data_IF_518858603328
#
_entry.id   IF_518858603328
#
_cell.length_a   1.000
_cell.length_b   1.000
_cell.length_c   1.000
_cell.angle_alpha   90.00
_cell.angle_beta   90.00
_cell.angle_gamma   90.00
#
_symmetry.space_group_name_H-M   'P 1'
#
loop_
_entity.id
_entity.type
_entity.pdbx_description
1 polymer ?
#
# COMPACT_ATOMS: atom_id res chain seq x y z
N UNK A 1 -49.15 -38.17 -44.42
CA UNK A 1 -48.30 -38.59 -43.96
C UNK A 1 -46.82 -38.47 -44.59
N UNK A 2 -46.13 -38.13 -43.46
CA UNK A 2 -44.31 -37.45 -43.58
C UNK A 2 -43.98 -36.42 -44.11
N UNK A 3 -43.04 -35.55 -43.03
CA UNK A 3 -42.70 -34.60 -43.48
C UNK A 3 -41.36 -34.06 -43.73
N UNK A 4 -40.88 -32.89 -44.23
CA UNK A 4 -39.53 -32.94 -45.11
C UNK A 4 -38.58 -32.91 -44.54
N UNK A 5 -37.49 -32.78 -45.58
CA UNK A 5 -36.74 -31.23 -45.32
C UNK A 5 -35.51 -31.06 -46.09
N UNK A 6 -34.94 -30.09 -47.27
CA UNK A 6 -34.36 -29.52 -48.35
C UNK A 6 -32.97 -29.80 -47.66
N UNK A 7 -32.33 -29.91 -48.27
CA UNK A 7 -30.62 -29.18 -48.20
C UNK A 7 -30.19 -27.95 -47.89
N UNK A 8 -29.28 -27.32 -47.02
CA UNK A 8 -28.62 -26.29 -46.82
C UNK A 8 -27.10 -26.89 -46.30
N UNK A 9 -26.00 -26.72 -47.14
CA UNK A 9 -24.58 -26.56 -46.10
C UNK A 9 -24.56 -25.01 -46.13
N UNK A 10 -24.11 -24.57 -45.34
CA UNK A 10 -23.40 -23.36 -44.55
C UNK A 10 -22.06 -23.56 -43.94
N UNK A 11 -21.11 -22.69 -44.58
CA UNK A 11 -19.73 -22.35 -43.84
C UNK A 11 -20.13 -21.83 -42.12
N UNK A 12 -18.96 -21.00 -41.38
CA UNK A 12 -18.78 -20.40 -40.78
C UNK A 12 -18.45 -20.97 -38.95
N UNK A 13 -17.36 -21.32 -38.42
CA UNK A 13 -16.24 -19.93 -38.36
C UNK A 13 -15.67 -20.53 -37.25
N UNK A 14 -13.90 -19.99 -37.59
CA UNK A 14 -12.88 -20.34 -36.88
C UNK A 14 -13.34 -19.53 -35.51
N UNK A 15 -13.41 -19.82 -34.21
CA UNK A 15 -13.78 -18.43 -33.06
C UNK A 15 -11.93 -18.62 -33.12
N UNK A 16 -11.74 -16.79 -33.00
CA UNK A 16 -10.51 -16.73 -32.59
C UNK A 16 -10.82 -16.99 -30.75
N UNK A 17 -9.57 -17.33 -30.35
CA UNK A 17 -9.35 -17.06 -29.11
C UNK A 17 -8.73 -15.71 -28.89
N UNK A 18 -9.66 -14.32 -28.39
CA UNK A 18 -9.07 -13.15 -28.17
C UNK A 18 -8.54 -13.18 -26.05
N UNK A 19 -7.12 -12.94 -26.83
CA UNK A 19 -6.60 -12.83 -25.03
C UNK A 19 -6.99 -11.46 -24.58
N UNK A 20 -7.36 -11.12 -23.93
CA UNK A 20 -8.09 -9.90 -22.83
C UNK A 20 -6.91 -9.75 -22.25
N UNK A 21 -5.74 -8.80 -22.32
CA UNK A 21 -4.78 -8.76 -21.79
C UNK A 21 -5.68 -7.02 -21.18
N UNK A 22 -6.20 -7.61 -20.26
CA UNK A 22 -6.58 -6.27 -19.62
C UNK A 22 -4.84 -5.44 -18.92
N UNK A 23 -4.09 -4.41 -20.19
CA UNK A 23 -3.23 -3.75 -19.87
C UNK A 23 -3.57 -2.56 -18.56
N UNK A 24 -3.25 -3.24 -17.45
CA UNK A 24 -3.13 -1.59 -16.41
C UNK A 24 -3.10 -0.01 -16.90
N UNK A 25 -4.10 1.02 -16.45
CA UNK A 25 -4.04 2.35 -17.17
C UNK A 25 -2.99 3.14 -16.58
N UNK A 26 -1.71 2.62 -16.70
CA UNK A 26 -0.55 3.35 -16.46
C UNK A 26 -0.52 4.65 -17.50
N UNK A 27 -1.48 5.96 -17.05
CA UNK A 27 -1.13 6.84 -18.31
C UNK A 27 0.26 6.89 -18.61
N UNK A 28 0.49 6.97 -19.79
CA UNK A 28 1.77 7.79 -19.98
C UNK A 28 2.31 9.28 -19.38
N UNK A 29 1.30 10.17 -19.67
CA UNK A 29 1.09 11.54 -18.73
C UNK A 29 1.81 11.25 -17.55
N UNK A 30 1.61 10.10 -16.72
CA UNK A 30 2.47 10.26 -15.28
C UNK A 30 3.37 9.40 -15.06
N UNK A 31 4.62 10.07 -15.65
CA UNK A 31 5.71 8.92 -15.48
C UNK A 31 6.23 8.32 -13.87
N UNK A 32 5.90 9.43 -13.15
CA UNK A 32 6.21 8.93 -11.69
C UNK A 32 5.30 7.24 -11.41
N UNK A 33 4.11 7.24 -11.91
CA UNK A 33 3.37 5.72 -11.76
C UNK A 33 4.03 4.92 -12.41
N UNK A 34 4.91 4.93 -13.43
CA UNK A 34 6.13 3.61 -13.49
C UNK A 34 6.89 3.06 -12.32
N UNK A 35 7.63 4.06 -12.21
CA UNK A 35 8.82 4.11 -11.30
C UNK A 35 8.20 3.71 -9.60
N UNK A 36 7.40 3.20 -9.20
CA UNK A 36 6.94 2.22 -8.39
C UNK A 36 7.60 2.99 -6.86
N UNK A 37 6.91 2.19 -6.17
CA UNK A 37 7.44 2.73 -4.37
C UNK A 37 8.92 2.63 -4.08
N UNK A 38 9.55 3.99 -4.05
CA UNK A 38 10.96 4.21 -3.79
C UNK A 38 11.36 3.73 -2.60
N UNK A 39 12.07 3.30 -1.74
CA UNK A 39 12.53 2.51 -0.31
C UNK A 39 11.82 3.91 0.46
N UNK A 40 11.14 3.02 0.62
CA UNK A 40 10.07 3.62 1.87
C UNK A 40 10.15 4.15 2.98
N UNK A 41 11.12 3.30 4.03
CA UNK A 41 11.99 3.74 5.20
C UNK A 41 12.81 4.37 4.87
N UNK A 42 13.36 4.36 3.49
CA UNK A 42 14.44 6.11 3.10
C UNK A 42 13.84 7.47 3.00
N UNK A 43 12.79 7.10 2.49
CA UNK A 43 11.87 7.95 1.45
C UNK A 43 10.59 8.65 2.38
N UNK A 44 9.87 7.86 3.13
CA UNK A 44 9.12 8.33 3.79
C UNK A 44 8.99 8.29 5.44
N UNK A 45 9.73 7.10 5.78
CA UNK A 45 9.59 6.49 7.22
C UNK A 45 10.70 7.79 7.82
N UNK A 46 11.93 7.93 7.49
CA UNK A 46 13.06 8.59 8.17
C UNK A 46 12.83 10.20 7.63
N UNK A 47 12.06 10.81 6.72
CA UNK A 47 12.25 12.39 6.57
C UNK A 47 10.91 12.76 6.88
N UNK A 48 9.89 11.95 7.07
CA UNK A 48 8.55 12.18 7.84
C UNK A 48 8.42 11.58 9.09
N UNK A 49 8.78 10.96 9.57
CA UNK A 49 8.54 10.26 10.55
C UNK A 49 9.98 10.23 11.66
N UNK A 50 10.53 9.96 11.83
CA UNK A 50 11.84 9.67 12.23
C UNK A 50 12.73 10.65 12.62
N UNK A 51 11.93 12.31 12.73
CA UNK A 51 12.22 13.37 12.47
C UNK A 51 12.68 13.89 14.10
N UNK A 52 13.78 14.36 15.05
CA UNK A 52 14.01 15.31 16.32
C UNK A 52 12.72 15.10 16.64
N UNK A 53 12.38 14.84 18.00
CA UNK A 53 11.38 14.72 18.42
C UNK A 53 10.19 14.53 18.26
N UNK A 54 10.06 13.19 17.06
CA UNK A 54 9.29 12.83 16.93
C UNK A 54 9.81 10.82 17.33
N UNK A 55 9.78 10.11 16.07
CA UNK A 55 9.97 8.66 16.20
C UNK A 55 11.47 8.50 15.85
N UNK A 56 12.11 9.14 16.61
CA UNK A 56 14.05 8.82 16.38
C UNK A 56 14.19 7.74 17.40
N UNK A 57 15.51 7.19 17.25
CA UNK A 57 16.24 6.52 18.27
C UNK A 57 16.59 7.23 19.49
N UNK A 58 16.80 8.75 19.21
CA UNK A 58 17.31 9.51 20.27
C UNK A 58 16.17 9.55 21.46
N UNK A 59 15.08 10.34 20.63
CA UNK A 59 14.05 10.75 21.57
C UNK A 59 12.36 9.86 20.82
N UNK A 60 11.96 8.87 21.05
CA UNK A 60 11.68 7.93 20.82
C UNK A 60 9.87 8.32 21.21
N UNK A 61 8.98 9.15 21.01
CA UNK A 61 7.64 9.34 21.43
C UNK A 61 6.92 7.78 21.00
N UNK A 62 6.00 7.73 22.25
CA UNK A 62 5.10 6.57 22.47
C UNK A 62 6.13 5.10 22.60
N UNK A 63 7.64 5.47 22.60
CA UNK A 63 8.28 4.57 22.35
C UNK A 63 8.81 3.54 21.06
N UNK A 64 8.10 4.32 20.32
CA UNK A 64 8.61 4.28 18.96
C UNK A 64 9.87 4.97 17.83
N UNK A 65 10.26 4.01 17.42
CA UNK A 65 11.86 4.29 16.79
C UNK A 65 11.62 3.95 15.00
N UNK A 66 11.41 4.83 14.36
CA UNK A 66 11.32 4.62 13.00
C UNK A 66 12.80 4.98 12.05
N UNK A 67 13.89 5.17 12.81
CA UNK A 67 15.25 5.49 12.62
C UNK A 67 15.20 4.15 10.99
N UNK A 68 15.45 4.46 9.26
CA UNK A 68 15.43 3.72 8.32
C UNK A 68 17.14 3.05 8.64
N UNK A 69 17.30 2.12 9.65
CA UNK A 69 18.63 1.26 9.29
C UNK A 69 17.99 -0.31 8.93
N UNK A 70 19.15 -1.16 9.64
CA UNK A 70 19.21 -2.49 9.37
C UNK A 70 18.62 -3.34 10.60
N UNK A 71 17.98 -2.26 11.26
CA UNK A 71 17.17 -2.92 12.84
C UNK A 71 15.52 -2.41 12.53
N UNK A 72 15.18 -1.69 11.89
CA UNK A 72 14.13 -1.18 11.56
C UNK A 72 12.87 -2.21 12.05
N UNK A 73 12.81 -3.18 11.03
CA UNK A 73 11.89 -4.29 10.85
C UNK A 73 11.54 -4.78 12.23
N UNK A 74 12.73 -5.10 12.65
CA UNK A 74 12.73 -6.06 13.94
C UNK A 74 11.96 -4.73 15.01
N UNK A 75 11.90 -3.86 14.97
CA UNK A 75 11.17 -3.58 15.85
C UNK A 75 9.76 -2.82 15.68
N UNK A 76 9.35 -3.00 14.32
CA UNK A 76 8.04 -2.72 14.09
C UNK A 76 7.17 -3.55 13.65
N UNK A 77 7.73 -4.61 13.16
CA UNK A 77 7.08 -5.86 12.90
C UNK A 77 6.22 -7.30 13.60
N UNK A 78 4.95 -7.12 13.66
CA UNK A 78 4.03 -7.85 14.44
C UNK A 78 4.15 -7.49 16.43
N UNK A 79 5.06 -6.02 16.49
CA UNK A 79 5.33 -5.58 17.50
C UNK A 79 3.90 -4.79 17.87
N UNK A 80 3.22 -5.15 19.09
CA UNK A 80 2.36 -4.21 19.83
C UNK A 80 2.16 -2.75 20.22
N UNK A 81 1.50 -1.81 19.90
CA UNK A 81 1.96 -0.24 19.46
C UNK A 81 1.54 0.12 21.28
N UNK A 82 2.05 0.97 21.38
CA UNK A 82 1.97 1.31 22.76
C UNK A 82 1.04 3.23 22.55
N UNK A 83 -0.43 2.89 23.15
CA UNK A 83 -1.35 3.90 23.72
C UNK A 83 -2.49 3.50 22.43
N UNK A 84 -2.16 2.76 21.72
CA UNK A 84 -3.24 2.41 20.61
C UNK A 84 -3.51 1.23 20.61
N UNK A 85 -4.51 0.14 20.32
CA UNK A 85 -4.51 -0.87 19.91
C UNK A 85 -4.79 -0.98 18.67
N UNK A 86 -3.45 -2.42 18.90
CA UNK A 86 -3.17 -3.04 17.43
C UNK A 86 -1.99 -3.04 17.01
N UNK A 87 -1.46 -3.79 16.41
CA UNK A 87 0.59 -3.49 15.74
C UNK A 87 0.99 -2.22 15.00
N UNK A 88 2.09 -2.35 15.34
CA UNK A 88 2.82 -1.11 14.62
C UNK A 88 2.57 -1.02 12.98
N UNK A 89 3.13 -2.83 12.86
CA UNK A 89 3.17 -3.57 11.49
C UNK A 89 2.45 -4.41 11.97
N UNK A 90 1.11 -5.06 11.15
CA UNK A 90 0.48 -6.40 11.32
C UNK A 90 0.62 -6.82 10.30
N UNK A 91 1.67 -7.93 10.30
CA UNK A 91 1.89 -8.67 8.99
C UNK A 91 0.50 -9.68 8.09
N UNK A 92 -0.21 -9.69 8.76
CA UNK A 92 -1.48 -10.57 8.89
C UNK A 92 -2.93 -9.04 8.31
N UNK A 93 -2.41 -8.02 8.76
CA UNK A 93 -3.52 -6.75 7.93
C UNK A 93 -3.06 -5.71 7.79
N UNK A 94 -1.74 -5.72 6.74
CA UNK A 94 -0.92 -4.19 6.63
C UNK A 94 -1.83 -2.74 6.68
N UNK A 95 -3.28 -3.10 6.07
CA UNK A 95 -3.90 -2.14 5.88
C UNK A 95 -4.80 -1.51 7.52
N UNK A 96 -4.29 -2.82 8.50
CA UNK A 96 -4.65 -2.15 9.70
C UNK A 96 -3.30 -1.86 10.61
N UNK A 97 -2.27 -1.90 10.05
CA UNK A 97 -1.53 -1.50 10.95
C UNK A 97 -1.13 -0.11 11.21
N UNK A 98 -0.97 0.44 12.70
CA UNK A 98 -0.96 1.39 13.44
C UNK A 98 0.08 2.79 12.24
N UNK A 99 0.91 1.93 11.73
CA UNK A 99 1.83 2.95 11.45
C UNK A 99 1.51 3.68 9.86
N UNK A 100 0.50 2.75 9.18
CA UNK A 100 -0.73 3.36 8.50
C UNK A 100 -2.12 4.08 8.30
N UNK A 101 -2.60 3.25 9.59
CA UNK A 101 -4.00 3.67 10.30
C UNK A 101 -4.05 5.13 10.72
N UNK A 102 -2.65 5.65 11.58
CA UNK A 102 -2.51 6.97 12.04
C UNK A 102 -2.49 7.90 11.07
N UNK A 103 -1.86 7.75 9.98
CA UNK A 103 -1.72 8.32 8.40
C UNK A 103 -3.05 8.83 8.16
N UNK A 104 -4.35 7.99 8.50
CA UNK A 104 -5.38 8.74 7.72
C UNK A 104 -5.93 9.38 8.59
N UNK A 105 -7.21 10.49 7.56
CA UNK A 105 -7.73 11.63 8.08
C UNK A 105 -9.10 10.81 9.03
N UNK A 106 -9.45 9.72 8.93
CA UNK A 106 -10.36 8.51 9.28
C UNK A 106 -9.74 8.13 10.78
N UNK A 107 -8.48 8.43 11.21
CA UNK A 107 -8.19 7.68 12.12
C UNK A 107 -8.77 7.88 13.47
N UNK A 108 -9.13 6.43 14.05
CA UNK A 108 -9.71 6.64 15.49
C UNK A 108 -8.83 6.67 16.47
N UNK A 109 -7.33 6.37 16.59
CA UNK A 109 -6.61 6.69 18.14
C UNK A 109 -5.80 7.69 17.78
N UNK A 110 -5.46 8.85 18.52
CA UNK A 110 -4.87 10.15 18.88
C UNK A 110 -5.32 10.72 17.57
N UNK A 111 -4.13 11.98 17.52
CA UNK A 111 -3.90 13.21 16.24
C UNK A 111 -3.41 12.02 14.79
N UNK A 112 -3.97 12.74 13.94
CA UNK A 112 -3.46 12.10 12.51
C UNK A 112 -2.30 12.58 12.32
N UNK A 113 -1.11 11.53 11.86
CA UNK A 113 0.16 11.42 11.95
C UNK A 113 0.44 12.03 10.25
N UNK A 114 2.18 12.68 9.73
CA UNK A 114 2.56 13.51 10.89
C UNK A 114 1.18 14.32 11.86
N UNK A 115 1.84 14.53 13.07
CA UNK A 115 1.28 16.02 13.86
C UNK A 115 1.58 17.26 13.12
N UNK A 116 2.63 17.21 13.06
CA UNK A 116 3.08 18.91 12.31
C UNK A 116 3.27 18.47 11.10
N UNK A 117 3.64 19.76 10.16
CA UNK A 117 3.72 19.80 8.68
C UNK A 117 2.50 19.48 8.05
N UNK A 118 3.31 18.86 6.33
CA UNK A 118 1.94 18.56 5.44
C UNK A 118 2.05 17.09 6.15
N UNK A 119 0.55 16.84 5.55
CA UNK A 119 0.06 14.97 5.64
C UNK A 119 0.71 14.35 4.76
N UNK A 120 0.77 13.15 4.43
CA UNK A 120 1.60 12.42 3.65
C UNK A 120 0.34 12.17 2.25
N UNK A 121 0.59 12.18 1.41
CA UNK A 121 -0.12 12.06 0.21
C UNK A 121 -0.87 11.20 -0.25
N UNK A 122 -1.90 11.26 -1.29
CA UNK A 122 -2.48 9.90 -1.41
C UNK A 122 -1.26 8.64 -2.44
N UNK A 123 -0.69 9.13 -2.75
CA UNK A 123 0.41 8.49 -3.27
C UNK A 123 1.49 8.04 -2.54
N UNK A 124 1.75 8.56 -1.48
CA UNK A 124 2.73 8.22 -0.26
C UNK A 124 2.11 7.39 0.77
N UNK A 125 1.04 7.61 1.01
CA UNK A 125 0.42 6.16 1.46
C UNK A 125 -0.02 5.37 0.82
N UNK A 126 -0.73 5.27 -0.67
CA UNK A 126 -0.70 3.73 -1.00
C UNK A 126 0.77 3.56 -1.03
N UNK A 127 2.15 4.26 -1.24
CA UNK A 127 3.57 3.37 -1.14
C UNK A 127 3.72 3.27 0.09
N UNK A 128 3.21 3.55 1.38
CA UNK A 128 3.58 2.92 2.67
C UNK A 128 2.60 2.03 2.85
N UNK A 129 1.43 1.77 2.23
CA UNK A 129 0.77 0.50 1.97
C UNK A 129 1.50 -0.69 1.52
N UNK A 130 1.64 -0.51 0.39
CA UNK A 130 2.83 -1.25 -0.53
C UNK A 130 3.88 -1.89 0.26
N UNK A 131 4.49 -0.94 0.83
CA UNK A 131 5.75 -1.45 1.55
C UNK A 131 5.25 -2.35 2.77
N UNK A 132 4.24 -2.15 3.78
CA UNK A 132 3.72 -2.60 4.31
C UNK A 132 3.28 -4.20 4.41
N UNK A 133 2.62 -4.63 3.19
CA UNK A 133 2.03 -5.48 2.25
C UNK A 133 3.06 -6.62 2.19
N UNK A 134 4.34 -5.92 1.77
CA UNK A 134 5.76 -6.64 1.71
C UNK A 134 6.57 -6.78 2.53
N UNK A 135 5.99 -6.68 3.68
CA UNK A 135 6.82 -7.07 4.73
C UNK A 135 6.41 -8.44 5.45
#
# INVERSE_FOLDING_TARGET
MSKPRAAVLCFVAISGLTTLLAACPGSLENPEQFMGCQDVPTTILGPRCATANCHDAEEPVAELDLTPDSGLEARIVDVDGTGCMGKLVDTAAPDQSLIYTKCLATNSCQSQMPVTGEKLTDEELECLLEYLTEL
#
